data_IF_776781681532
#
_entry.id   IF_776781681532
#
_cell.length_a   1.000
_cell.length_b   1.000
_cell.length_c   1.000
_cell.angle_alpha   90.00
_cell.angle_beta   90.00
_cell.angle_gamma   90.00
#
_symmetry.space_group_name_H-M   'P 1'
#
loop_
_entity.id
_entity.type
_entity.pdbx_description
1 polymer ?
#
# COMPACT_ATOMS: atom_id res chain seq x y z
N UNK A 1 -48.57 -24.50 21.99
CA UNK A 1 -47.32 -24.83 21.36
C UNK A 1 -46.73 -23.77 20.21
N UNK A 2 -47.87 -23.51 19.64
CA UNK A 2 -47.57 -21.76 18.32
C UNK A 2 -46.79 -21.06 18.80
N UNK A 3 -47.35 -20.48 19.75
CA UNK A 3 -46.47 -18.87 20.26
C UNK A 3 -44.96 -18.93 20.30
N UNK A 4 -44.56 -19.56 20.71
CA UNK A 4 -43.35 -19.83 20.33
C UNK A 4 -42.28 -20.20 19.73
N UNK A 5 -42.88 -21.25 18.59
CA UNK A 5 -42.26 -21.40 17.52
C UNK A 5 -42.18 -19.91 16.96
N UNK A 6 -43.35 -19.03 16.30
CA UNK A 6 -43.47 -17.71 15.78
C UNK A 6 -42.34 -16.65 16.51
N UNK A 7 -42.34 -16.42 17.64
CA UNK A 7 -41.72 -15.66 18.51
C UNK A 7 -39.77 -15.85 17.88
N UNK A 8 -39.66 -17.44 17.97
CA UNK A 8 -38.01 -17.73 17.57
C UNK A 8 -37.93 -17.05 16.11
N UNK A 9 -38.97 -17.73 15.19
CA UNK A 9 -38.64 -17.16 13.72
C UNK A 9 -38.99 -15.95 13.49
N UNK A 10 -39.33 -15.21 14.35
CA UNK A 10 -39.37 -13.38 13.92
C UNK A 10 -37.90 -12.80 14.56
N UNK A 11 -37.32 -13.74 15.57
CA UNK A 11 -36.06 -12.79 15.68
C UNK A 11 -35.21 -13.46 14.86
N UNK A 12 -35.03 -14.55 14.43
CA UNK A 12 -34.07 -14.79 13.56
C UNK A 12 -34.19 -14.28 12.12
N UNK A 13 -35.07 -13.66 11.91
CA UNK A 13 -35.68 -12.74 10.34
C UNK A 13 -34.57 -11.63 10.73
N UNK A 14 -34.71 -10.89 12.00
CA UNK A 14 -34.23 -9.89 12.62
C UNK A 14 -32.30 -9.97 12.21
N UNK A 15 -31.61 -10.95 12.56
CA UNK A 15 -30.61 -11.09 12.42
C UNK A 15 -29.92 -11.18 11.43
N UNK A 16 -30.97 -11.46 10.24
CA UNK A 16 -30.49 -11.67 8.16
C UNK A 16 -30.24 -9.84 7.91
N UNK A 17 -30.56 -8.88 8.46
CA UNK A 17 -30.82 -7.56 7.76
C UNK A 17 -29.25 -6.90 7.91
N UNK A 18 -28.36 -7.48 8.82
CA UNK A 18 -27.08 -7.54 8.71
C UNK A 18 -26.65 -6.42 7.39
N UNK A 19 -27.58 -5.58 6.61
CA UNK A 19 -26.92 -4.82 5.59
C UNK A 19 -25.60 -3.70 5.99
N UNK A 20 -24.76 -4.63 5.69
CA UNK A 20 -23.08 -3.82 5.59
C UNK A 20 -23.17 -2.17 4.86
N UNK A 21 -23.80 -1.04 5.82
CA UNK A 21 -23.73 0.10 5.10
C UNK A 21 -22.84 0.51 4.65
N UNK A 22 -22.68 1.03 3.73
CA UNK A 22 -21.43 1.49 2.84
C UNK A 22 -21.04 2.67 3.32
N UNK A 23 -19.69 2.83 4.15
CA UNK A 23 -19.20 4.19 4.77
C UNK A 23 -18.90 4.90 3.59
N UNK A 24 -19.65 6.01 3.54
CA UNK A 24 -19.16 7.01 2.46
C UNK A 24 -18.50 7.94 2.97
N UNK A 25 -17.64 8.13 1.65
CA UNK A 25 -15.98 9.33 2.09
C UNK A 25 -16.23 10.39 1.17
N UNK A 26 -15.98 11.33 0.84
CA UNK A 26 -15.33 12.69 -0.33
C UNK A 26 -13.73 11.59 -0.20
N UNK A 27 -13.36 12.34 -1.78
CA UNK A 27 -12.07 12.08 -2.54
C UNK A 27 -11.08 12.46 -1.12
N UNK A 28 -11.05 13.63 -0.29
CA UNK A 28 -10.46 14.26 0.27
C UNK A 28 -10.16 13.32 1.90
N UNK A 29 -11.04 12.79 2.42
CA UNK A 29 -11.23 11.59 3.32
C UNK A 29 -10.98 10.74 3.18
N UNK A 30 -10.72 9.79 1.56
CA UNK A 30 -10.80 8.72 1.28
C UNK A 30 -9.14 8.74 1.05
N UNK A 31 -8.16 9.99 0.68
CA UNK A 31 -6.79 10.03 0.64
C UNK A 31 -6.17 9.87 2.10
N UNK A 32 -7.02 10.86 3.26
CA UNK A 32 -6.74 10.41 4.47
C UNK A 32 -6.43 9.65 5.19
N UNK A 33 -7.33 8.40 5.02
CA UNK A 33 -7.90 7.30 4.93
C UNK A 33 -6.50 6.52 4.70
N UNK A 34 -6.41 6.49 3.55
CA UNK A 34 -5.11 5.70 3.03
C UNK A 34 -3.81 6.10 3.47
N UNK A 35 -3.73 7.18 3.55
CA UNK A 35 -2.63 8.07 3.83
C UNK A 35 -2.28 7.78 5.28
N UNK A 36 -2.96 7.42 6.34
CA UNK A 36 -2.98 7.88 7.63
C UNK A 36 -1.89 6.86 8.64
N UNK A 37 -0.45 7.78 9.06
CA UNK A 37 0.07 6.56 9.75
C UNK A 37 -0.39 5.92 10.92
N UNK A 38 -0.33 4.54 10.87
CA UNK A 38 -0.74 3.59 11.73
C UNK A 38 -2.36 2.93 11.34
N UNK A 39 -2.77 3.50 10.47
CA UNK A 39 -3.37 2.88 9.62
C UNK A 39 -3.34 1.70 9.02
N UNK A 40 -4.44 1.02 8.76
CA UNK A 40 -3.82 -0.91 8.11
C UNK A 40 -3.22 -0.58 6.90
N UNK A 41 -3.23 0.79 5.99
CA UNK A 41 -2.76 0.59 4.25
C UNK A 41 -1.04 1.56 4.52
N UNK A 42 -0.74 2.18 5.69
CA UNK A 42 0.43 2.16 5.76
C UNK A 42 1.16 1.59 7.46
N UNK A 43 2.48 1.32 6.75
CA UNK A 43 3.35 0.45 7.74
C UNK A 43 4.28 1.33 7.92
N UNK A 44 5.01 1.50 9.23
CA UNK A 44 6.30 2.01 9.31
C UNK A 44 7.62 0.79 10.07
N UNK A 45 8.33 0.61 9.78
CA UNK A 45 9.39 -0.42 9.99
C UNK A 45 10.64 1.01 10.19
N UNK A 46 11.31 0.59 11.98
CA UNK A 46 12.92 1.20 11.89
C UNK A 46 13.43 -0.19 12.10
N UNK A 47 14.54 -0.08 11.15
CA UNK A 47 15.91 -1.33 11.01
C UNK A 47 16.99 -0.08 11.30
N UNK A 48 17.95 -0.72 12.08
CA UNK A 48 18.91 0.22 12.20
C UNK A 48 18.99 1.79 12.42
N UNK A 49 19.93 2.57 11.55
CA UNK A 49 20.02 3.99 10.94
C UNK A 49 18.29 4.34 10.09
N UNK A 50 17.55 3.34 9.78
CA UNK A 50 16.67 3.80 8.73
C UNK A 50 15.42 3.47 8.86
N UNK A 51 14.47 4.45 8.98
CA UNK A 51 12.81 4.03 8.92
C UNK A 51 12.25 3.38 7.38
N UNK A 52 11.82 2.82 7.35
CA UNK A 52 11.10 2.08 5.69
C UNK A 52 8.66 2.95 6.33
N UNK A 53 8.99 3.25 5.51
CA UNK A 53 7.41 3.52 5.74
C UNK A 53 6.99 3.22 4.01
N UNK A 54 6.17 1.60 4.58
CA UNK A 54 5.39 0.89 3.39
C UNK A 54 3.78 1.34 3.45
N UNK A 55 3.85 2.05 2.03
CA UNK A 55 2.31 2.18 2.05
C UNK A 55 1.58 1.72 0.51
N UNK A 56 0.47 1.07 0.75
CA UNK A 56 0.12 0.06 -0.16
C UNK A 56 -1.32 1.21 -0.79
N UNK A 57 -1.38 1.34 -2.11
CA UNK A 57 -1.71 2.41 -3.20
C UNK A 57 -2.87 1.70 -3.35
N UNK A 58 -4.17 1.51 -3.23
CA UNK A 58 -5.45 1.14 -3.76
C UNK A 58 -5.38 1.41 -5.41
N UNK A 59 -6.13 1.44 -6.16
CA UNK A 59 -6.77 1.52 -7.57
C UNK A 59 -7.30 2.58 -7.77
N UNK A 60 -8.15 2.79 -6.58
CA UNK A 60 -8.80 4.18 -6.15
C UNK A 60 -8.01 5.56 -6.37
N UNK A 61 -6.84 5.08 -5.06
CA UNK A 61 -6.07 5.71 -4.96
C UNK A 61 -5.28 6.42 -5.92
N UNK A 62 -5.19 5.36 -6.75
CA UNK A 62 -3.56 5.71 -7.83
C UNK A 62 -4.59 6.71 -8.63
N UNK A 63 -5.36 6.00 -8.94
CA UNK A 63 -6.79 7.28 -10.45
C UNK A 63 -6.73 8.67 -9.70
N UNK A 64 -7.38 8.58 -8.67
CA UNK A 64 -7.56 9.60 -7.77
C UNK A 64 -6.20 11.03 -7.95
N UNK A 65 -5.32 10.24 -7.24
CA UNK A 65 -3.72 10.76 -7.26
C UNK A 65 -3.35 11.49 -8.73
N UNK A 66 -3.74 10.48 -9.82
CA UNK A 66 -2.83 11.04 -11.26
C UNK A 66 -4.24 12.19 -12.11
N UNK A 67 -5.85 12.15 -11.34
CA UNK A 67 -6.31 13.28 -11.69
C UNK A 67 -6.34 14.28 -10.39
N UNK A 68 -5.72 14.55 -9.88
CA UNK A 68 -5.19 15.74 -8.99
C UNK A 68 -5.81 15.57 -7.93
N UNK A 69 -6.72 14.72 -7.59
CA UNK A 69 -7.89 14.18 -6.69
C UNK A 69 -9.21 14.93 -7.30
N UNK A 70 -9.29 15.09 -8.30
CA UNK A 70 -10.71 15.23 -9.31
C UNK A 70 -10.83 14.73 -9.98
N UNK A 71 -12.00 14.52 -10.24
CA UNK A 71 -12.76 13.59 -11.44
C UNK A 71 -14.18 14.50 -12.14
N UNK A 72 -14.38 14.22 -13.48
CA UNK A 72 -15.80 15.10 -13.82
C UNK A 72 -16.77 14.47 -13.34
N UNK A 73 -16.58 13.07 -13.39
CA UNK A 73 -18.02 12.55 -13.06
C UNK A 73 -17.41 10.79 -12.65
N UNK A 74 -18.59 10.03 -11.62
CA UNK A 74 -17.94 8.37 -11.67
C UNK A 74 -17.85 7.87 -12.63
N UNK A 75 -18.24 8.12 -13.82
CA UNK A 75 -17.73 7.15 -14.44
C UNK A 75 -16.45 6.86 -14.77
N UNK A 76 -15.82 8.08 -15.19
CA UNK A 76 -14.70 8.30 -15.12
C UNK A 76 -13.64 7.40 -14.18
N UNK A 77 -14.12 8.28 -12.94
CA UNK A 77 -13.65 7.38 -12.03
C UNK A 77 -13.41 5.87 -12.10
N UNK A 78 -14.43 4.88 -12.06
CA UNK A 78 -14.58 4.17 -12.16
C UNK A 78 -13.91 3.43 -13.46
N UNK A 79 -14.16 3.85 -14.44
CA UNK A 79 -13.37 3.38 -15.96
C UNK A 79 -11.64 3.38 -15.53
N UNK A 80 -11.16 4.73 -14.98
CA UNK A 80 -10.01 4.29 -14.66
C UNK A 80 -9.67 3.39 -13.25
N UNK A 81 -9.95 3.95 -12.45
CA UNK A 81 -9.80 2.61 -11.08
C UNK A 81 -9.77 0.89 -11.59
N UNK A 82 -11.30 0.75 -12.43
CA UNK A 82 -11.03 -0.22 -13.32
C UNK A 82 -9.40 -0.92 -14.12
N UNK A 83 -9.26 0.25 -14.91
CA UNK A 83 -8.00 -0.07 -15.91
C UNK A 83 -6.88 -0.43 -15.04
N UNK A 84 -6.73 0.19 -13.94
CA UNK A 84 -5.89 -0.09 -12.75
C UNK A 84 -5.87 -1.36 -11.68
N UNK A 85 -6.67 -2.48 -12.15
CA UNK A 85 -7.03 -3.41 -11.49
C UNK A 85 -6.09 -4.60 -12.26
N UNK A 86 -5.39 -5.22 -11.00
CA UNK A 86 -4.89 -6.59 -10.84
C UNK A 86 -3.49 -6.44 -10.77
N UNK A 87 -3.38 -4.89 -10.06
CA UNK A 87 -1.66 -5.13 -10.33
C UNK A 87 -1.76 -4.03 -8.60
N UNK A 88 -1.38 -4.83 -7.85
CA UNK A 88 -1.41 -4.13 -6.24
C UNK A 88 0.23 -3.16 -6.51
N UNK A 89 -0.16 -2.19 -5.91
CA UNK A 89 1.04 -1.06 -6.31
C UNK A 89 1.60 -0.65 -4.63
N UNK A 90 2.99 -0.44 -4.63
CA UNK A 90 3.40 0.08 -2.86
C UNK A 90 3.62 1.03 -3.28
N UNK A 91 3.80 2.07 -2.34
CA UNK A 91 4.92 3.49 -2.24
C UNK A 91 6.05 2.74 -0.87
N UNK A 92 7.33 2.81 -1.09
CA UNK A 92 7.87 2.66 0.28
C UNK A 92 9.20 4.00 -0.43
N UNK A 93 9.09 4.63 1.23
CA UNK A 93 9.45 5.78 1.21
C UNK A 93 10.84 4.91 2.38
N UNK A 94 11.91 5.78 2.36
CA UNK A 94 13.12 5.15 3.27
C UNK A 94 13.89 6.67 3.61
N UNK A 95 13.82 6.68 4.95
CA UNK A 95 14.21 8.35 5.51
C UNK A 95 15.12 7.49 6.62
N UNK A 96 16.05 8.78 6.65
CA UNK A 96 17.05 8.32 8.46
C UNK A 96 16.39 8.32 9.63
N UNK A 97 16.43 7.55 10.39
CA UNK A 97 15.59 7.88 12.46
C UNK A 97 16.36 9.48 12.14
N UNK A 98 17.45 9.79 12.30
CA UNK A 98 17.60 11.44 12.28
C UNK A 98 16.57 12.55 11.71
N UNK A 99 15.96 11.94 10.33
CA UNK A 99 15.50 12.40 9.95
C UNK A 99 16.06 13.82 9.09
N UNK A 100 17.55 13.87 9.28
CA UNK A 100 18.38 15.06 9.28
C UNK A 100 19.16 15.09 7.42
N UNK A 101 19.08 14.05 6.79
CA UNK A 101 19.52 13.50 5.75
C UNK A 101 18.79 12.45 5.01
N UNK A 102 19.07 12.83 3.38
CA UNK A 102 18.79 11.34 2.83
C UNK A 102 19.31 10.25 2.99
N UNK A 103 18.95 8.97 2.72
CA UNK A 103 19.72 7.79 3.09
C UNK A 103 21.09 7.37 2.11
N UNK A 104 20.69 8.31 0.69
CA UNK A 104 21.81 7.89 -0.23
C UNK A 104 23.20 8.68 0.25
N UNK A 105 22.64 9.44 0.62
CA UNK A 105 23.91 10.56 1.22
C UNK A 105 24.09 10.63 2.61
N UNK A 106 23.65 9.59 3.56
CA UNK A 106 23.99 9.47 4.99
C UNK A 106 25.47 8.93 4.69
N UNK A 107 25.92 9.57 5.67
CA UNK A 107 27.39 8.33 5.86
C UNK A 107 28.33 7.94 4.87
N UNK A 108 28.14 8.59 4.04
CA UNK A 108 29.57 8.39 2.54
C UNK A 108 30.19 8.96 2.48
N UNK A 109 31.44 7.91 2.14
CA UNK A 109 32.68 8.23 1.91
C UNK A 109 33.03 8.95 1.42
N UNK A 110 32.34 9.45 -0.10
CA UNK A 110 32.76 10.04 -1.66
C UNK A 110 31.23 9.53 -2.14
N UNK A 111 31.55 10.59 -3.51
CA UNK A 111 31.11 10.72 -4.70
C UNK A 111 30.75 9.13 -5.40
N UNK A 112 32.11 8.23 -4.91
CA UNK A 112 31.91 6.83 -5.45
C UNK A 112 30.84 6.24 -5.34
N UNK A 113 30.96 6.10 -3.46
CA UNK A 113 29.86 5.10 -2.67
C UNK A 113 28.33 5.70 -3.00
N UNK A 114 28.42 7.07 -3.25
CA UNK A 114 27.20 7.53 -3.23
C UNK A 114 26.75 6.67 -4.94
N UNK A 115 27.40 6.82 -5.96
CA UNK A 115 27.28 6.60 -7.22
C UNK A 115 26.71 5.18 -7.06
N UNK A 116 27.21 4.25 -6.70
CA UNK A 116 27.34 3.02 -6.04
C UNK A 116 25.73 2.39 -5.68
N UNK A 117 25.81 3.22 -4.26
CA UNK A 117 23.95 3.33 -3.56
C UNK A 117 23.02 3.54 -4.57
N UNK A 118 22.90 4.70 -5.34
CA UNK A 118 22.48 5.43 -6.85
C UNK A 118 22.24 4.02 -7.36
N UNK A 119 23.21 3.62 -8.19
CA UNK A 119 23.11 2.70 -9.05
C UNK A 119 22.64 1.62 -8.78
N UNK A 120 22.56 0.89 -7.44
CA UNK A 120 21.92 -0.28 -6.96
C UNK A 120 20.40 0.11 -6.90
N UNK A 121 20.11 1.27 -6.49
CA UNK A 121 18.55 1.63 -6.41
C UNK A 121 17.74 1.75 -7.59
N UNK A 122 18.42 2.35 -9.00
CA UNK A 122 18.31 2.03 -10.15
C UNK A 122 18.07 1.29 -10.96
N UNK A 123 18.99 -0.25 -10.58
CA UNK A 123 18.92 -1.35 -11.80
C UNK A 123 18.88 -2.17 -10.90
N UNK A 124 19.07 -2.76 -9.31
CA UNK A 124 18.84 -4.49 -8.99
C UNK A 124 18.32 -4.16 -8.13
N UNK A 125 17.69 -3.26 -7.10
CA UNK A 125 16.92 -3.36 -5.86
C UNK A 125 15.72 -3.68 -6.40
N UNK A 126 15.20 -3.66 -7.15
CA UNK A 126 14.23 -4.28 -7.60
C UNK A 126 13.88 -5.91 -7.29
N UNK A 127 15.03 -6.64 -7.73
CA UNK A 127 15.38 -7.83 -7.52
C UNK A 127 15.16 -8.43 -5.96
N UNK A 128 15.03 -7.44 -4.79
CA UNK A 128 15.60 -7.64 -3.52
C UNK A 128 13.74 -7.34 -2.40
N UNK A 129 13.05 -6.94 -3.79
CA UNK A 129 11.62 -6.93 -3.65
C UNK A 129 10.36 -8.39 -3.87
N UNK A 130 9.84 -8.77 -2.65
CA UNK A 130 9.13 -9.68 -2.55
C UNK A 130 7.64 -9.45 -2.31
N UNK A 131 6.58 -9.94 -3.20
CA UNK A 131 5.00 -9.56 -2.00
C UNK A 131 4.88 -10.82 -2.44
N UNK A 132 4.40 -11.22 -0.98
CA UNK A 132 3.41 -12.41 -0.15
C UNK A 132 1.96 -12.54 -0.61
N UNK A 133 1.35 -13.14 -1.33
CA UNK A 133 -0.34 -12.97 -0.94
C UNK A 133 -0.48 -14.05 -0.33
N UNK A 134 -0.50 -14.44 0.82
CA UNK A 134 -0.53 -15.58 1.41
C UNK A 134 0.59 -16.34 1.16
N UNK A 135 0.32 -17.53 0.90
CA UNK A 135 1.56 -18.18 0.07
C UNK A 135 2.71 -18.30 -0.69
N UNK A 136 1.98 -17.09 -1.78
CA UNK A 136 2.12 -16.93 -2.47
C UNK A 136 2.85 -16.08 -2.90
N UNK A 137 4.45 -16.98 -3.50
CA UNK A 137 5.57 -15.64 -3.80
C UNK A 137 5.70 -15.06 -5.38
N UNK A 138 5.33 -13.55 -5.44
CA UNK A 138 5.00 -12.22 -6.22
C UNK A 138 6.50 -11.66 -6.66
N UNK A 139 7.11 -11.51 -7.94
CA UNK A 139 8.00 -10.85 -8.45
C UNK A 139 7.70 -9.64 -8.87
N UNK A 140 8.23 -8.24 -8.49
CA UNK A 140 7.86 -7.03 -9.43
C UNK A 140 7.43 -6.99 -10.78
N UNK A 141 6.69 -6.41 -11.07
CA UNK A 141 6.46 -6.57 -12.40
C UNK A 141 6.81 -4.89 -12.90
N UNK A 142 6.59 -4.22 -11.83
CA UNK A 142 6.67 -2.48 -12.12
C UNK A 142 7.90 -2.01 -11.19
N UNK A 143 8.55 -1.17 -11.40
CA UNK A 143 9.44 -0.56 -10.65
C UNK A 143 9.91 0.95 -11.20
N UNK A 144 9.71 1.94 -10.13
CA UNK A 144 10.62 3.19 -10.41
C UNK A 144 11.04 3.18 -9.10
N UNK A 145 12.54 3.89 -9.06
CA UNK A 145 13.13 4.62 -7.87
C UNK A 145 12.92 6.28 -7.95
N UNK A 146 12.46 6.67 -7.29
CA UNK A 146 12.37 8.35 -7.40
C UNK A 146 13.53 9.02 -6.81
N UNK A 147 14.49 9.70 -7.84
CA UNK A 147 15.88 9.93 -7.17
C UNK A 147 15.39 11.64 -7.30
N UNK A 148 15.10 12.24 -5.67
CA UNK A 148 15.32 13.54 -5.21
C UNK A 148 16.28 14.29 -5.28
N UNK A 149 17.37 13.66 -5.77
CA UNK A 149 18.96 14.39 -5.88
C UNK A 149 19.48 14.45 -4.36
N UNK A 150 18.68 14.03 -3.22
CA UNK A 150 18.68 14.82 -1.53
C UNK A 150 18.45 15.80 -1.47
N UNK A 151 17.35 16.38 -2.68
CA UNK A 151 15.88 17.59 -2.15
C UNK A 151 15.12 17.69 -1.40
N UNK A 152 14.83 15.96 -0.66
CA UNK A 152 14.33 15.81 0.67
C UNK A 152 15.02 14.60 1.18
N UNK A 153 14.72 14.18 2.36
CA UNK A 153 14.93 13.42 3.56
C UNK A 153 14.77 12.08 3.20
N UNK A 154 13.88 11.93 2.26
CA UNK A 154 13.24 10.46 2.15
C UNK A 154 13.71 10.05 0.62
N UNK A 155 14.43 8.90 0.58
CA UNK A 155 13.91 8.11 -0.94
C UNK A 155 12.64 7.53 -1.32
N UNK A 156 12.13 7.34 -2.95
CA UNK A 156 10.96 6.94 -2.84
C UNK A 156 11.05 5.86 -3.48
N UNK A 157 10.57 4.45 -3.20
CA UNK A 157 10.12 3.62 -4.32
C UNK A 157 8.90 3.51 -4.57
N UNK A 158 8.46 3.01 -6.09
CA UNK A 158 7.36 3.03 -6.50
C UNK A 158 7.29 1.55 -7.02
N UNK A 159 6.42 0.32 -6.54
CA UNK A 159 6.80 -0.91 -7.01
C UNK A 159 5.42 -1.74 -7.06
N UNK A 160 4.99 -2.38 -8.38
CA UNK A 160 3.85 -2.99 -8.68
C UNK A 160 3.86 -4.86 -8.21
N UNK A 161 2.74 -5.59 -8.62
CA UNK A 161 3.13 -7.26 -7.95
C UNK A 161 1.27 -7.07 -9.04
N UNK A 162 1.63 -8.20 -10.11
CA UNK A 162 0.30 -8.56 -10.89
C UNK A 162 -0.05 -10.04 -9.66
N UNK A 163 -1.20 -9.60 -9.36
CA UNK A 163 -1.79 -10.91 -8.87
C UNK A 163 -2.47 -11.80 -9.75
N UNK A 164 -2.32 -12.83 -9.16
CA UNK A 164 -3.19 -13.92 -10.12
C UNK A 164 -5.13 -13.19 -10.27
N UNK A 165 -5.59 -13.91 -11.30
CA UNK A 165 -6.92 -13.75 -11.39
C UNK A 165 -7.64 -14.38 -10.86
N UNK A 166 -7.84 -14.87 -10.32
CA UNK A 166 -9.16 -16.22 -9.49
C UNK A 166 -8.61 -16.03 -8.02
N UNK A 167 -8.40 -15.23 -7.31
CA UNK A 167 -7.87 -15.54 -5.77
C UNK A 167 -8.30 -14.83 -5.39
N UNK A 168 -9.21 -15.69 -3.82
CA UNK A 168 -10.19 -14.50 -2.91
C UNK A 168 -8.91 -13.64 -2.20
N UNK A 169 -9.37 -12.73 -1.66
CA UNK A 169 -8.55 -11.97 -0.95
C UNK A 169 -7.60 -12.54 0.04
N UNK A 170 -6.73 -12.18 0.08
CA UNK A 170 -5.42 -12.56 1.21
C UNK A 170 -4.84 -11.13 1.67
N UNK A 171 -3.71 -11.36 2.53
CA UNK A 171 -2.84 -10.63 3.29
C UNK A 171 -1.91 -10.44 2.48
N UNK A 172 -1.02 -9.21 2.22
CA UNK A 172 -0.27 -8.99 1.78
C UNK A 172 0.87 -8.40 2.47
N UNK A 173 2.05 -9.52 2.34
CA UNK A 173 3.28 -9.03 2.81
C UNK A 173 4.31 -8.39 2.17
N UNK A 174 4.86 -7.37 1.89
CA UNK A 174 5.91 -6.73 1.30
C UNK A 174 7.18 -7.28 2.12
N UNK A 175 8.17 -7.93 1.71
CA UNK A 175 9.61 -7.65 1.86
C UNK A 175 10.51 -7.26 1.26
N UNK A 176 11.30 -6.64 1.67
CA UNK A 176 12.76 -6.33 0.90
C UNK A 176 13.83 -6.59 1.99
N UNK A 177 14.99 -7.03 0.75
CA UNK A 177 15.89 -7.62 1.50
C UNK A 177 16.91 -6.48 1.13
N UNK A 178 17.59 -5.68 2.23
CA UNK A 178 18.54 -4.67 2.39
C UNK A 178 20.05 -4.69 1.94
N UNK A 179 20.09 -4.23 1.04
CA UNK A 179 21.47 -5.17 0.34
C UNK A 179 22.85 -3.97 0.50
N UNK A 180 22.24 -2.61 1.04
CA UNK A 180 23.19 -1.11 1.39
C UNK A 180 23.46 -1.19 2.57
N UNK A 181 22.64 -1.33 3.46
CA UNK A 181 22.57 -0.57 4.94
C UNK A 181 22.84 -1.41 6.27
N UNK A 182 22.87 -2.91 5.49
CA UNK A 182 22.41 -3.96 6.56
C UNK A 182 21.47 -4.01 7.48
N UNK A 183 20.57 -3.62 6.99
CA UNK A 183 19.32 -3.53 8.42
C UNK A 183 18.53 -4.73 7.77
N UNK A 184 18.69 -5.72 7.17
CA UNK A 184 18.00 -7.09 7.13
C UNK A 184 16.93 -7.24 6.05
N UNK A 185 16.14 -7.84 6.44
CA UNK A 185 14.95 -8.13 5.99
C UNK A 185 13.85 -7.16 6.34
N UNK A 186 13.44 -6.51 5.57
CA UNK A 186 11.86 -5.34 6.20
C UNK A 186 10.53 -6.12 5.37
N UNK A 187 9.96 -5.95 6.41
CA UNK A 187 8.42 -6.82 6.12
C UNK A 187 7.29 -5.80 6.30
N UNK A 188 6.32 -5.76 5.53
CA UNK A 188 5.45 -4.98 5.81
C UNK A 188 4.01 -5.90 6.01
N UNK A 189 3.18 -6.05 6.66
CA UNK A 189 2.12 -6.77 6.03
C UNK A 189 0.60 -6.29 5.75
N UNK A 190 -0.20 -6.03 5.27
CA UNK A 190 -1.42 -5.54 5.18
C UNK A 190 -2.14 -6.57 5.54
N UNK A 191 -3.13 -6.65 6.60
CA UNK A 191 -4.20 -7.57 6.77
C UNK A 191 -5.21 -7.55 5.60
N UNK A 192 -5.94 -8.85 5.80
CA UNK A 192 -7.33 -9.62 4.67
C UNK A 192 -8.30 -8.65 5.29
N UNK A 193 -8.47 -7.98 6.65
CA UNK A 193 -9.53 -7.11 7.18
C UNK A 193 -9.60 -5.80 6.57
N UNK A 194 -8.23 -5.44 6.59
CA UNK A 194 -7.76 -3.88 5.76
C UNK A 194 -8.06 -3.96 4.88
N UNK A 195 -7.93 -5.29 3.84
CA UNK A 195 -8.25 -5.37 2.11
C UNK A 195 -9.73 -5.02 1.86
N UNK A 196 -10.22 -6.19 2.72
CA UNK A 196 -11.75 -5.72 2.99
C UNK A 196 -12.62 -4.71 3.18
N UNK A 197 -12.24 -3.89 4.05
CA UNK A 197 -12.35 -2.89 4.55
C UNK A 197 -12.64 -1.55 3.19
N UNK A 198 -11.72 -2.24 2.04
CA UNK A 198 -12.33 -1.13 0.86
C UNK A 198 -13.63 -1.04 0.12
N UNK A 199 -13.91 -2.59 0.21
CA UNK A 199 -15.45 -3.11 -0.44
C UNK A 199 -16.56 -2.64 0.21
N UNK A 200 -15.87 -1.68 1.21
CA UNK A 200 -17.43 -1.50 2.09
C UNK A 200 -17.38 0.52 2.01
N UNK A 201 -15.81 0.99 1.82
CA UNK A 201 -15.76 2.16 0.73
C UNK A 201 -16.75 2.67 -0.36
N UNK A 202 -17.63 3.54 0.10
CA UNK A 202 -18.16 4.18 -1.32
C UNK A 202 -17.68 6.12 -1.16
N UNK A 203 -16.49 6.26 -2.26
CA UNK A 203 -16.56 7.31 -2.44
C UNK A 203 -17.45 8.23 -3.72
N UNK A 204 -17.44 9.23 -2.90
CA UNK A 204 -18.48 10.30 -3.81
C UNK A 204 -17.89 11.35 -3.92
N UNK A 205 -17.94 12.05 -5.31
CA UNK A 205 -17.35 12.90 -6.14
C UNK A 205 -18.66 14.59 -5.56
#
# INVERSE_FOLDING_TARGET
MNKVASVILSVLVLICLSCTEKREMTLAQYRNYIEAKGGGFCKTVTAGPLIYTVQYRPPLYIAAAEHKWQFNDSTEMKTRTMALGGIVWFNVRIGTVSGATNPLKSDVSGVAEYNDRLNYWLTQAANHFTLYYGDLELKPQGYVFENSYGLISEDVVVIGFRLPDTTPVRPLRLEYEDQLYNTGIIKAEISMDVLQELDHIQVKI
#
